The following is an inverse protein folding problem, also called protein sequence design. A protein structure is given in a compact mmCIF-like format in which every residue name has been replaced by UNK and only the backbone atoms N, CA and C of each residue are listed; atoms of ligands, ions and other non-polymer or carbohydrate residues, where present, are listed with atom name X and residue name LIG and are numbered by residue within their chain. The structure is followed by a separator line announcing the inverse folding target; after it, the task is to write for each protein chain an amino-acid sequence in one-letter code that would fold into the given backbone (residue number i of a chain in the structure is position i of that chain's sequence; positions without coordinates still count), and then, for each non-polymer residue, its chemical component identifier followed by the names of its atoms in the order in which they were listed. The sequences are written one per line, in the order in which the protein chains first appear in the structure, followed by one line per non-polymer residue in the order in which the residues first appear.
data_IF_688752876530
#
_entry.id   IF_688752876530
#
_cell.length_a   1.000
_cell.length_b   1.000
_cell.length_c   1.000
_cell.angle_alpha   90.00
_cell.angle_beta   90.00
_cell.angle_gamma   90.00
#
_symmetry.space_group_name_H-M   'P 1'
#
loop_
_entity.id
_entity.type
_entity.pdbx_description
1 polymer ?
#
# COMPACT_ATOMS: atom_id res chain seq x y z
N UNK A 1 20.81 5.28 6.85
CA UNK A 1 19.52 3.59 7.57
C UNK A 1 18.65 4.65 8.06
N UNK A 2 19.18 5.12 9.37
CA UNK A 2 18.49 5.37 11.12
C UNK A 2 17.05 6.35 10.35
N UNK A 3 17.26 6.60 9.20
CA UNK A 3 16.00 7.60 9.12
C UNK A 3 14.51 6.94 8.14
N UNK A 4 14.76 6.08 7.43
CA UNK A 4 13.90 5.22 6.82
C UNK A 4 13.04 4.98 7.58
N UNK A 5 13.70 3.71 8.77
CA UNK A 5 13.12 2.97 9.55
C UNK A 5 12.07 3.56 10.27
N UNK A 6 13.14 4.97 11.11
CA UNK A 6 12.20 5.89 11.51
C UNK A 6 10.86 6.74 10.93
N UNK A 7 11.09 6.87 9.60
CA UNK A 7 9.74 6.71 9.07
C UNK A 7 8.59 5.99 8.93
N UNK A 8 9.03 4.65 8.66
CA UNK A 8 8.27 3.33 8.28
C UNK A 8 7.08 3.23 9.80
N UNK A 9 8.35 3.52 11.13
CA UNK A 9 7.57 2.92 12.53
C UNK A 9 6.54 4.59 12.53
N UNK A 10 6.77 5.89 12.21
CA UNK A 10 5.86 7.26 12.25
C UNK A 10 4.66 6.80 11.26
N UNK A 11 4.87 6.37 10.27
CA UNK A 11 4.22 5.64 8.90
C UNK A 11 2.87 4.53 9.86
N UNK A 12 3.47 3.48 10.36
CA UNK A 12 2.65 2.25 11.06
C UNK A 12 1.78 3.09 12.23
N UNK A 13 2.64 4.10 13.10
CA UNK A 13 1.70 4.29 13.91
C UNK A 13 0.25 5.56 13.44
N UNK A 14 0.60 5.69 12.50
CA UNK A 14 -0.31 6.87 11.70
C UNK A 14 -1.73 5.97 11.44
N UNK A 15 -1.37 5.27 10.63
CA UNK A 15 -2.44 4.54 9.78
C UNK A 15 -3.02 3.52 10.73
N UNK A 16 -2.41 3.24 12.28
CA UNK A 16 -3.43 2.51 13.24
C UNK A 16 -4.11 3.92 14.03
N UNK A 17 -3.88 4.75 13.88
CA UNK A 17 -4.29 5.85 14.23
C UNK A 17 -5.95 6.22 13.58
N UNK A 18 -5.71 5.84 12.03
CA UNK A 18 -6.57 6.13 11.19
C UNK A 18 -7.72 5.12 11.09
N UNK A 19 -7.18 4.05 11.30
CA UNK A 19 -8.08 2.37 11.06
C UNK A 19 -8.40 2.47 12.26
N UNK A 20 -8.39 3.22 13.56
CA UNK A 20 -9.38 3.03 14.93
C UNK A 20 -10.09 4.69 14.81
N UNK A 21 -10.21 5.27 13.48
CA UNK A 21 -11.43 6.23 13.74
C UNK A 21 -12.98 5.51 13.23
N UNK A 22 -14.19 5.51 13.33
CA UNK A 22 -15.24 5.29 13.08
C UNK A 22 -15.26 4.92 11.42
N UNK A 23 -16.70 4.18 11.21
CA UNK A 23 -16.41 3.87 10.12
C UNK A 23 -17.31 5.14 8.67
N UNK A 24 -17.85 5.91 9.29
CA UNK A 24 -18.37 7.40 8.50
C UNK A 24 -17.01 7.69 7.81
N UNK A 25 -15.80 7.45 7.95
CA UNK A 25 -14.22 7.68 7.94
C UNK A 25 -13.85 6.92 6.25
N UNK A 26 -14.80 5.88 5.84
CA UNK A 26 -13.93 4.86 5.26
C UNK A 26 -13.88 5.54 3.67
N UNK A 27 -13.96 6.35 3.16
CA UNK A 27 -13.19 7.24 2.25
C UNK A 27 -12.11 7.61 3.12
N UNK A 28 -12.18 8.37 3.64
CA UNK A 28 -10.42 9.08 4.35
C UNK A 28 -9.86 7.94 4.38
N UNK A 29 -10.39 6.51 5.10
CA UNK A 29 -9.31 5.19 5.62
C UNK A 29 -8.75 4.85 4.21
N UNK A 30 -9.77 4.53 3.26
CA UNK A 30 -9.17 4.53 2.18
C UNK A 30 -8.45 5.16 0.90
N UNK A 31 -8.12 6.47 1.13
CA UNK A 31 -7.52 7.38 0.55
C UNK A 31 -5.86 7.14 1.37
N UNK A 32 -6.15 6.64 3.16
CA UNK A 32 -4.90 6.76 3.59
C UNK A 32 -4.07 5.27 3.14
N UNK A 33 -4.88 4.42 2.85
CA UNK A 33 -4.22 2.95 3.09
C UNK A 33 -3.45 3.37 1.31
N UNK A 34 -4.47 3.96 0.44
CA UNK A 34 -4.13 4.11 -0.97
C UNK A 34 -2.94 5.32 -0.85
N UNK A 35 -2.34 5.97 -0.35
CA UNK A 35 -1.13 6.65 0.06
C UNK A 35 -0.20 5.78 0.51
N UNK A 36 -0.32 4.90 1.40
CA UNK A 36 0.71 4.39 2.19
C UNK A 36 1.17 3.34 1.34
N UNK A 37 0.19 2.76 0.27
CA UNK A 37 0.39 1.52 -0.43
C UNK A 37 1.70 2.22 -1.36
N UNK A 38 1.48 3.44 -2.10
CA UNK A 38 1.99 3.97 -3.13
C UNK A 38 3.34 4.52 -1.88
N UNK A 39 3.21 4.83 -1.29
CA UNK A 39 4.76 5.08 -0.32
C UNK A 39 5.27 3.47 -0.16
N UNK A 40 5.15 2.67 -0.05
CA UNK A 40 6.05 1.27 -0.06
C UNK A 40 5.87 0.84 -1.58
N UNK A 41 5.04 1.04 -2.12
CA UNK A 41 5.64 1.00 -3.95
C UNK A 41 6.67 1.68 -4.34
N UNK A 42 6.77 2.63 -3.88
CA UNK A 42 8.20 3.86 -4.38
C UNK A 42 9.00 3.13 -4.63
N UNK A 43 10.02 2.47 -3.13
CA UNK A 43 11.51 1.93 -3.45
C UNK A 43 11.30 0.69 -5.00
N UNK A 44 10.48 -0.21 -4.91
CA UNK A 44 10.27 -1.11 -5.86
C UNK A 44 10.20 -0.37 -7.47
N UNK A 45 9.15 0.66 -7.66
CA UNK A 45 9.10 1.35 -8.77
C UNK A 45 10.04 2.16 -9.16
N UNK A 46 10.81 3.17 -8.18
CA UNK A 46 11.73 4.32 -8.59
C UNK A 46 13.50 3.42 -9.05
N UNK A 47 13.63 2.25 -9.02
CA UNK A 47 15.25 2.06 -8.84
C UNK A 47 14.94 1.07 -9.66
N UNK A 48 15.60 0.72 -11.02
CA UNK A 48 16.09 0.08 -11.93
C UNK A 48 17.27 -0.81 -11.63
N UNK A 49 17.84 0.07 -10.73
CA UNK A 49 19.06 -0.96 -10.39
C UNK A 49 18.80 -2.18 -8.89
N UNK A 50 19.27 -3.34 -9.59
CA UNK A 50 19.18 -4.62 -8.94
C UNK A 50 19.80 -4.71 -7.41
N UNK A 51 21.10 -3.42 -7.33
CA UNK A 51 22.07 -3.82 -6.03
C UNK A 51 20.93 -3.12 -5.32
N UNK A 52 20.66 -1.99 -5.82
CA UNK A 52 20.21 -0.50 -4.91
C UNK A 52 18.75 -1.39 -4.15
N UNK A 53 17.79 -2.33 -5.03
CA UNK A 53 16.70 -2.50 -4.74
C UNK A 53 17.10 -3.65 -3.85
N UNK A 54 17.75 -4.55 -3.61
CA UNK A 54 18.50 -5.45 -2.80
C UNK A 54 18.39 -5.14 -1.58
N UNK A 55 19.65 -3.72 -1.65
CA UNK A 55 20.19 -2.84 -0.67
C UNK A 55 18.96 -2.59 0.52
N UNK A 56 17.84 -2.38 -0.30
CA UNK A 56 16.85 -1.36 0.99
C UNK A 56 16.73 -2.47 2.35
N UNK A 57 16.76 -1.62 3.15
CA UNK A 57 16.44 -2.47 4.60
C UNK A 57 14.80 -2.98 4.67
N UNK A 58 14.27 -3.69 5.16
CA UNK A 58 13.09 -4.39 5.71
C UNK A 58 12.22 -4.24 3.91
N UNK A 59 12.83 -4.54 3.14
CA UNK A 59 11.60 -4.82 1.40
C UNK A 59 11.17 -5.45 1.17
N UNK A 60 11.09 -6.57 2.35
CA UNK A 60 10.06 -7.69 2.34
C UNK A 60 8.96 -6.87 3.32
N UNK A 61 8.85 -6.34 3.94
CA UNK A 61 7.98 -5.50 4.80
C UNK A 61 7.31 -4.38 4.31
N UNK A 62 8.28 -3.97 3.07
CA UNK A 62 7.22 -3.11 1.91
C UNK A 62 6.29 -3.67 1.47
N UNK A 63 6.84 -4.99 0.51
CA UNK A 63 5.92 -5.58 0.06
C UNK A 63 4.41 -5.90 1.02
N UNK A 64 4.94 -6.45 1.95
CA UNK A 64 3.77 -7.16 3.31
C UNK A 64 2.85 -5.45 3.41
N UNK A 65 3.23 -4.54 3.63
CA UNK A 65 2.70 -3.49 3.88
C UNK A 65 1.54 -3.07 2.37
N UNK A 66 2.25 -3.00 1.17
CA UNK A 66 1.04 -3.04 0.38
C UNK A 66 0.53 -4.01 0.26
N UNK A 67 0.49 -5.07 0.54
CA UNK A 67 -0.36 -6.30 0.24
C UNK A 67 -1.36 -6.02 1.60
N UNK A 68 -1.37 -5.70 2.90
CA UNK A 68 -2.09 -5.24 3.65
C UNK A 68 -3.61 -3.74 3.51
N UNK A 69 -2.66 -3.06 3.23
CA UNK A 69 -3.14 -2.19 2.64
C UNK A 69 -4.38 -2.20 1.62
N UNK A 70 -3.81 -3.01 0.64
CA UNK A 70 -4.10 -3.47 -0.44
C UNK A 70 -6.27 -4.44 -0.04
N UNK A 71 -5.72 -4.94 1.11
CA UNK A 71 -6.80 -6.29 1.76
C UNK A 71 -7.21 -5.14 2.46
N UNK A 72 -6.84 -4.09 3.36
CA UNK A 72 -7.59 -3.16 4.02
C UNK A 72 -8.90 -1.84 3.03
N UNK A 73 -8.43 -1.91 1.97
CA UNK A 73 -8.63 -0.72 0.91
C UNK A 73 -9.83 -1.95 0.56
N UNK A 74 -9.65 -2.99 -0.10
CA UNK A 74 -10.76 -4.13 -0.57
C UNK A 74 -11.90 -3.83 0.31
N UNK A 75 -11.59 -4.45 1.16
CA UNK A 75 -12.66 -4.49 2.26
C UNK A 75 -13.76 -3.44 3.04
N UNK A 76 -12.52 -2.31 3.49
CA UNK A 76 -13.61 -1.17 3.53
C UNK A 76 -15.18 -0.32 2.48
N UNK A 77 -14.02 -0.74 1.40
CA UNK A 77 -15.23 -0.20 0.11
C UNK A 77 -16.41 -1.77 0.32
N UNK A 78 -15.95 -2.85 0.18
CA UNK A 78 -17.10 -3.84 -0.43
C UNK A 78 -18.12 -3.96 0.30
N UNK A 79 -17.95 -3.20 1.77
CA UNK A 79 -18.01 -3.10 3.39
C UNK A 79 -19.45 -1.73 3.46
N UNK A 80 -18.68 -0.64 3.05
CA UNK A 80 -19.37 0.45 3.49
C UNK A 80 -19.53 1.31 1.78
N UNK A 81 -18.75 1.13 1.06
CA UNK A 81 -18.97 1.88 0.01
C UNK A 81 -19.29 1.50 -1.46
N UNK A 82 -19.81 -0.24 -1.54
CA UNK A 82 -19.73 -0.64 -3.24
C UNK A 82 -21.40 0.06 -3.08
N UNK A 83 -22.33 0.41 -2.49
CA UNK A 83 -23.47 1.09 -2.22
C UNK A 83 -23.30 2.60 -2.58
N UNK A 84 -22.47 3.17 -1.71
CA UNK A 84 -22.65 4.54 -2.01
C UNK A 84 -21.53 4.92 -3.02
N UNK A 85 -21.05 4.58 -3.89
CA UNK A 85 -19.81 4.83 -4.71
C UNK A 85 -19.60 3.85 -6.01
N UNK A 86 -20.90 3.10 -6.04
CA UNK A 86 -21.40 2.67 -7.43
C UNK A 86 -21.65 3.68 -8.36
N UNK A 87 -22.16 5.26 -8.10
CA UNK A 87 -22.76 5.93 -8.66
C UNK A 87 -21.62 7.37 -9.39
N UNK A 88 -20.41 6.92 -8.58
CA UNK A 88 -19.54 8.24 -8.92
C UNK A 88 -18.08 7.97 -9.25
N UNK A 89 -17.30 7.23 -8.69
CA UNK A 89 -15.86 7.38 -8.46
C UNK A 89 -15.31 6.04 -8.71
N UNK A 90 -15.67 4.97 -8.10
CA UNK A 90 -14.68 4.21 -8.39
C UNK A 90 -13.80 3.02 -8.97
N UNK A 91 -14.31 3.08 -10.43
CA UNK A 91 -13.80 2.36 -11.57
C UNK A 91 -12.08 3.24 -11.46
N UNK A 92 -12.05 4.53 -11.51
CA UNK A 92 -10.99 5.19 -11.65
C UNK A 92 -10.13 5.41 -10.83
N UNK A 93 -10.05 5.43 -9.69
CA UNK A 93 -9.31 5.46 -8.42
C UNK A 93 -8.73 4.19 -7.91
N UNK A 94 -9.74 2.87 -8.13
CA UNK A 94 -9.54 1.54 -8.00
C UNK A 94 -9.62 0.86 -8.90
N UNK A 95 -9.19 0.26 -10.21
CA UNK A 95 -8.51 -0.64 -10.73
C UNK A 95 -8.09 -1.41 -9.80
N UNK A 96 -8.50 -2.46 -8.86
CA UNK A 96 -8.32 -3.64 -8.56
C UNK A 96 -7.06 -4.30 -8.79
N UNK A 97 -7.28 -4.45 -10.51
CA UNK A 97 -5.82 -4.86 -11.46
C UNK A 97 -4.96 -4.16 -11.17
N UNK A 98 -4.47 -2.82 -10.80
CA UNK A 98 -3.50 -1.97 -10.87
C UNK A 98 -3.02 -2.07 -9.35
N UNK A 99 -3.47 -2.27 -8.50
CA UNK A 99 -3.14 -2.45 -7.13
C UNK A 99 -2.80 -3.69 -7.07
N UNK A 100 -2.53 -5.18 -7.59
CA UNK A 100 -2.46 -6.33 -7.65
C UNK A 100 -1.16 -6.11 -8.74
N UNK A 101 -1.16 -5.37 -10.04
CA UNK A 101 0.00 -5.49 -10.82
C UNK A 101 1.09 -4.55 -9.96
N UNK A 102 1.32 -4.00 -9.34
CA UNK A 102 1.93 -3.39 -8.53
C UNK A 102 2.46 -4.35 -7.30
N UNK A 103 1.82 -4.90 -7.12
CA UNK A 103 2.49 -6.56 -6.06
C UNK A 103 2.79 -7.34 -6.75
N UNK A 104 2.08 -7.61 -8.10
CA UNK A 104 2.96 -9.10 -8.75
C UNK A 104 4.57 -8.22 -9.15
N UNK A 105 4.71 -6.58 -9.62
CA UNK A 105 6.04 -6.31 -9.70
C UNK A 105 6.98 -6.15 -8.39
N UNK A 106 6.15 -5.47 -7.57
CA UNK A 106 7.32 -5.75 -6.00
C UNK A 106 7.63 -6.76 -5.87
N UNK A 107 6.86 -7.77 -6.03
CA UNK A 107 7.31 -9.31 -5.72
C UNK A 107 8.41 -10.30 -6.96
N UNK A 108 8.25 -9.79 -8.06
CA UNK A 108 8.79 -10.64 -8.93
C UNK A 108 10.12 -9.62 -8.89
N UNK A 109 10.34 -8.50 -8.35
CA UNK A 109 11.52 -7.53 -8.17
C UNK A 109 12.22 -8.11 -6.54
N UNK A 110 12.10 -8.77 -5.93
CA UNK A 110 12.25 -9.10 -4.44
C UNK A 110 12.38 -10.41 -4.83
N UNK A 111 12.04 -11.04 -5.41
CA UNK A 111 12.69 -12.47 -6.06
C UNK A 111 13.58 -12.54 -6.82
N UNK A 112 14.10 -11.33 -7.15
CA UNK A 112 15.13 -11.66 -8.02
C UNK A 112 16.56 -10.90 -7.27
N UNK A 113 16.31 -11.17 -5.91
CA UNK A 113 16.67 -11.06 -4.73
C UNK A 113 17.53 -12.07 -4.07
N UNK A 114 16.94 -13.05 -4.85
CA UNK A 114 17.32 -14.55 -4.21
C UNK A 114 16.93 -14.60 -3.21
N UNK A 115 15.01 -14.19 -3.14
CA UNK A 115 14.13 -14.70 -2.31
C UNK A 115 13.52 -15.48 -2.86
#
# INVERSE_FOLDING_TARGET
MNNFISIMDRYIIFINKIDALPDTYALMKIAFNADYFLFNLIPFASSLDKNFMCSIPQKEQLLENMINSYKKMNLLYKTKLKTEIQEMIYPTIYEAKRYNYFINIAKGRLNACGK
#
